data_IF_225611837241
#
_entry.id   IF_225611837241
#
_cell.length_a   1.000
_cell.length_b   1.000
_cell.length_c   1.000
_cell.angle_alpha   90.00
_cell.angle_beta   90.00
_cell.angle_gamma   90.00
#
_symmetry.space_group_name_H-M   'P 1'
#
loop_
_entity.id
_entity.type
_entity.pdbx_description
1 polymer ?
#
# COMPACT_ATOMS: atom_id res chain seq x y z
N UNK A 1 7.57 8.78 30.67
CA UNK A 1 8.24 8.09 30.06
C UNK A 1 8.57 8.31 28.67
N UNK A 2 10.02 9.06 28.52
CA UNK A 2 10.36 9.81 27.30
C UNK A 2 10.50 8.30 26.32
N UNK A 3 9.61 8.72 25.09
CA UNK A 3 9.99 7.16 24.07
C UNK A 3 11.19 7.66 23.46
N UNK A 4 12.18 6.67 23.52
CA UNK A 4 13.35 6.47 22.84
C UNK A 4 13.14 7.03 21.48
N UNK A 5 13.81 7.49 20.74
CA UNK A 5 14.09 8.24 19.37
C UNK A 5 14.86 8.24 18.69
N UNK A 6 16.37 7.25 19.17
CA UNK A 6 16.90 6.61 18.88
C UNK A 6 16.73 5.97 17.02
N UNK A 7 17.87 5.76 17.00
CA UNK A 7 17.47 5.60 14.67
C UNK A 7 17.79 3.78 15.16
N UNK A 8 18.55 2.97 15.71
CA UNK A 8 18.28 1.89 16.32
C UNK A 8 16.23 1.32 16.80
N UNK A 9 16.01 2.04 17.33
CA UNK A 9 14.51 2.07 17.46
C UNK A 9 13.26 2.68 16.24
N UNK A 10 13.96 3.36 15.54
CA UNK A 10 13.93 3.49 14.20
C UNK A 10 13.70 2.44 13.14
N UNK A 11 15.05 2.01 13.26
CA UNK A 11 15.27 0.47 12.11
C UNK A 11 14.14 -0.17 12.34
N UNK A 12 14.23 -0.56 13.78
CA UNK A 12 13.39 -1.98 14.42
C UNK A 12 11.86 -1.76 14.07
N UNK A 13 11.50 -0.20 13.91
CA UNK A 13 9.71 -0.47 13.68
C UNK A 13 9.72 -0.08 12.61
N UNK A 14 10.35 -0.16 11.72
CA UNK A 14 10.64 -0.57 9.53
C UNK A 14 10.77 -2.25 9.60
N UNK A 15 10.97 -2.77 10.15
CA UNK A 15 11.33 -4.14 10.26
C UNK A 15 9.92 -5.08 10.91
N UNK A 16 8.96 -4.31 11.34
CA UNK A 16 7.58 -4.81 12.11
C UNK A 16 6.71 -5.76 11.30
N UNK A 17 7.32 -6.59 10.13
CA UNK A 17 6.24 -7.19 9.31
C UNK A 17 5.59 -6.80 8.44
N UNK A 18 6.53 -6.34 6.98
CA UNK A 18 5.97 -6.57 5.95
C UNK A 18 4.78 -8.02 5.96
N UNK A 19 3.69 -7.85 5.60
CA UNK A 19 1.72 -8.79 5.27
C UNK A 19 2.81 -9.29 4.41
N UNK A 20 3.13 -10.69 4.22
CA UNK A 20 3.70 -11.97 3.36
C UNK A 20 2.15 -12.52 2.42
N UNK A 21 2.22 -12.55 1.68
CA UNK A 21 0.95 -12.69 0.67
C UNK A 21 1.18 -14.47 0.63
N UNK A 22 0.34 -15.16 1.29
CA UNK A 22 0.07 -16.29 1.37
C UNK A 22 0.36 -17.19 0.25
N UNK A 23 0.17 -16.11 -0.80
CA UNK A 23 0.13 -17.22 -2.47
C UNK A 23 1.70 -17.20 -3.31
N UNK A 24 2.60 -16.14 -2.97
CA UNK A 24 3.74 -15.62 -3.70
C UNK A 24 4.66 -16.25 -2.39
N UNK A 25 4.11 -15.56 -1.32
CA UNK A 25 5.20 -15.83 0.09
C UNK A 25 5.93 -13.82 -0.33
N UNK A 26 5.64 -13.50 -1.22
CA UNK A 26 6.58 -12.08 -1.64
C UNK A 26 5.54 -11.16 -0.36
N UNK A 27 6.59 -9.50 0.16
CA UNK A 27 6.41 -8.77 0.78
C UNK A 27 5.25 -8.10 0.27
N UNK A 28 3.93 -7.62 0.63
CA UNK A 28 3.46 -6.53 0.05
C UNK A 28 3.61 -5.51 -0.28
N UNK A 29 3.87 -4.96 -0.84
CA UNK A 29 4.39 -3.13 -0.95
C UNK A 29 2.85 -2.67 -1.26
N UNK A 30 2.72 -1.68 0.01
CA UNK A 30 1.49 -0.89 -0.76
C UNK A 30 1.72 0.52 -0.98
N UNK A 31 1.33 0.71 -2.05
CA UNK A 31 1.20 1.68 -3.15
C UNK A 31 0.11 2.09 -2.72
N UNK A 32 0.78 3.37 -3.33
CA UNK A 32 -0.99 4.88 -3.41
C UNK A 32 -1.58 4.64 -4.78
N UNK A 33 -2.48 4.00 -5.21
CA UNK A 33 -2.97 3.39 -6.56
C UNK A 33 -3.94 4.74 -7.11
N UNK A 34 -3.99 5.49 -8.07
CA UNK A 34 -4.55 6.62 -8.41
C UNK A 34 -5.83 5.80 -9.63
N UNK A 35 -6.95 5.75 -9.38
CA UNK A 35 -8.01 5.16 -10.57
C UNK A 35 -9.15 6.87 -10.70
N UNK A 36 -8.96 6.86 -12.33
CA UNK A 36 -10.31 7.84 -12.28
C UNK A 36 -11.43 7.26 -12.67
N UNK A 37 -12.59 7.12 -11.54
CA UNK A 37 -13.57 6.96 -11.86
C UNK A 37 -14.86 8.14 -11.78
N UNK A 38 -15.50 7.70 -12.94
CA UNK A 38 -16.92 8.54 -13.09
C UNK A 38 -17.82 8.80 -12.40
N UNK A 39 -17.88 9.68 -11.53
CA UNK A 39 -19.08 9.90 -10.38
C UNK A 39 -20.57 9.19 -11.00
N UNK A 40 -21.37 8.55 -10.46
CA UNK A 40 -22.62 8.42 -11.42
C UNK A 40 -23.33 9.10 -11.29
N UNK A 41 -23.08 9.98 -9.66
CA UNK A 41 -24.05 11.59 -9.27
C UNK A 41 -23.96 12.81 -10.17
N UNK A 42 -22.85 12.99 -10.50
CA UNK A 42 -22.51 14.28 -10.94
C UNK A 42 -21.61 14.41 -12.08
N UNK A 43 -21.93 12.66 -13.45
CA UNK A 43 -20.97 13.17 -14.24
C UNK A 43 -19.61 13.38 -14.45
N UNK A 44 -18.63 13.46 -13.53
CA UNK A 44 -17.64 14.32 -13.02
C UNK A 44 -16.64 12.99 -13.10
N UNK A 45 -15.20 13.27 -14.20
CA UNK A 45 -14.54 11.98 -13.37
C UNK A 45 -13.62 12.68 -11.80
N UNK A 46 -13.34 11.73 -10.86
CA UNK A 46 -13.01 11.81 -9.86
C UNK A 46 -11.81 11.45 -9.69
N UNK A 47 -10.50 11.62 -9.50
CA UNK A 47 -9.08 10.73 -8.72
C UNK A 47 -9.43 10.02 -7.76
N UNK A 48 -9.43 8.64 -7.32
CA UNK A 48 -9.74 8.24 -6.65
C UNK A 48 -8.77 7.49 -6.53
N UNK A 49 -8.43 8.12 -4.97
CA UNK A 49 -6.62 7.61 -4.39
C UNK A 49 -6.90 6.68 -3.29
N UNK A 50 -6.53 5.34 -3.65
CA UNK A 50 -6.52 4.54 -2.39
C UNK A 50 -4.92 3.81 -2.39
N UNK A 51 -5.21 2.96 -1.10
CA UNK A 51 -3.91 2.53 -0.56
C UNK A 51 -3.92 1.14 -1.10
N UNK A 52 -3.12 0.11 -1.84
CA UNK A 52 -3.25 -1.17 -1.81
C UNK A 52 -2.30 -1.65 -1.80
N UNK A 53 -2.37 -2.83 -1.11
CA UNK A 53 -1.33 -3.69 -0.95
C UNK A 53 -1.06 -4.85 -2.17
N UNK A 54 0.10 -4.40 -2.86
CA UNK A 54 0.94 -5.02 -4.44
C UNK A 54 1.99 -6.32 -3.49
N UNK A 55 1.59 -7.57 -4.33
CA UNK A 55 2.90 -8.68 -4.59
C UNK A 55 2.45 -8.94 -5.66
N UNK A 56 3.32 -10.09 -5.77
CA UNK A 56 3.66 -10.64 -7.77
C UNK A 56 2.48 -11.07 -8.36
N UNK A 57 1.49 -11.41 -7.36
CA UNK A 57 0.36 -11.68 -7.56
C UNK A 57 -0.78 -11.19 -8.55
N UNK A 58 -0.70 -9.70 -7.58
CA UNK A 58 -1.87 -8.78 -8.50
C UNK A 58 -1.18 -7.60 -8.93
N UNK A 59 0.16 -7.77 -8.80
CA UNK A 59 1.07 -6.43 -9.48
C UNK A 59 0.24 -6.19 -11.44
N UNK A 60 -0.13 -7.36 -12.03
CA UNK A 60 -0.80 -7.21 -12.98
C UNK A 60 -2.25 -6.66 -13.41
N UNK A 61 -3.33 -7.06 -12.50
CA UNK A 61 -4.29 -6.45 -12.33
C UNK A 61 -4.24 -4.67 -11.69
N UNK A 62 -3.01 -4.57 -11.01
CA UNK A 62 -3.33 -2.99 -10.58
C UNK A 62 -2.01 -1.96 -11.48
N UNK A 63 -1.31 -2.61 -12.04
CA UNK A 63 -0.31 -2.06 -13.07
C UNK A 63 -1.13 -1.66 -14.74
N UNK A 64 -1.54 -2.83 -15.03
CA UNK A 64 -1.85 -2.89 -16.27
C UNK A 64 -0.89 -3.53 -17.13
#
# INVERSE_FOLDING_TARGET
>A
MAKDRSFATKTAKTDGGNDMCPVCGDTYTNIRHISTAKSDKTDAWKANRKMVKVCSCNQKEIYG
#
